data_IF_142189653541
#
_entry.id   IF_142189653541
#
_cell.length_a   1.000
_cell.length_b   1.000
_cell.length_c   1.000
_cell.angle_alpha   90.00
_cell.angle_beta   90.00
_cell.angle_gamma   90.00
#
_symmetry.space_group_name_H-M   'P 1'
#
loop_
_entity.id
_entity.type
_entity.pdbx_description
1 polymer ?
#
# COMPACT_ATOMS: atom_id res chain seq x y z
N UNK A 1 13.26 -15.59 1.36
CA UNK A 1 12.20 -16.26 0.75
C UNK A 1 10.87 -15.18 1.66
N UNK A 2 10.24 -14.67 0.61
CA UNK A 2 8.93 -13.71 0.94
C UNK A 2 7.73 -13.81 0.89
N UNK A 3 7.55 -13.34 2.38
CA UNK A 3 6.03 -13.94 3.43
C UNK A 3 5.02 -13.08 2.61
N UNK A 4 4.99 -12.33 1.96
CA UNK A 4 3.67 -10.68 2.18
C UNK A 4 3.46 -11.35 0.51
N UNK A 5 3.47 -12.20 0.08
CA UNK A 5 2.71 -13.01 -1.34
C UNK A 5 1.38 -13.46 -1.24
N UNK A 6 1.31 -13.60 0.08
CA UNK A 6 -0.32 -14.21 0.11
C UNK A 6 -0.70 -13.65 0.91
N UNK A 7 -0.05 -11.97 1.49
CA UNK A 7 -0.92 -11.25 2.48
C UNK A 7 -1.77 -10.31 1.84
N UNK A 8 -2.87 -9.75 2.15
CA UNK A 8 -3.61 -8.67 2.04
C UNK A 8 -3.43 -8.14 2.87
N UNK A 9 -3.35 -6.50 2.74
CA UNK A 9 -2.94 -5.37 4.11
C UNK A 9 -4.20 -5.34 4.35
N UNK A 10 -4.38 -5.19 5.83
CA UNK A 10 -5.83 -4.44 6.27
C UNK A 10 -5.48 -3.41 6.24
N UNK A 11 -6.71 -2.43 6.52
CA UNK A 11 -7.33 -0.80 6.33
C UNK A 11 -5.66 0.37 7.13
N UNK A 12 -5.61 -0.29 8.48
CA UNK A 12 -5.14 -0.14 9.23
C UNK A 12 -3.42 -0.15 8.89
N UNK A 13 -2.87 -1.50 8.85
CA UNK A 13 -1.97 -1.68 7.61
C UNK A 13 -1.43 -0.90 6.51
N UNK A 14 -2.50 -1.30 5.78
CA UNK A 14 -2.37 0.35 4.68
C UNK A 14 -1.92 1.23 5.03
N UNK A 15 -2.81 1.78 5.82
CA UNK A 15 -2.34 3.18 6.24
C UNK A 15 -0.88 3.21 7.17
N UNK A 16 -0.60 2.65 7.45
CA UNK A 16 0.63 2.75 8.49
C UNK A 16 1.95 2.96 6.95
N UNK A 17 1.71 1.52 5.95
CA UNK A 17 2.29 1.89 4.43
C UNK A 17 2.58 3.17 3.96
N UNK A 18 1.26 3.35 3.81
CA UNK A 18 0.76 4.51 3.21
C UNK A 18 2.07 5.81 3.52
N UNK A 19 2.07 5.59 4.64
CA UNK A 19 3.44 6.86 5.68
C UNK A 19 4.45 5.89 5.50
N UNK A 20 5.11 4.99 5.75
CA UNK A 20 6.26 4.59 5.17
C UNK A 20 6.99 4.78 3.75
N UNK A 21 5.47 4.71 2.85
CA UNK A 21 6.17 5.22 1.37
C UNK A 21 6.27 6.89 1.08
N UNK A 22 5.17 7.39 1.72
CA UNK A 22 5.49 8.65 1.69
C UNK A 22 6.66 9.36 2.40
N UNK A 23 7.14 8.93 3.45
CA UNK A 23 8.43 9.38 3.96
C UNK A 23 9.64 9.30 3.04
N UNK A 24 9.53 7.59 2.61
CA UNK A 24 10.46 7.80 1.48
C UNK A 24 12.17 7.06 2.02
N UNK A 25 12.12 7.09 3.22
CA UNK A 25 13.39 6.61 4.01
C UNK A 25 13.39 5.76 5.13
N UNK A 26 14.24 5.24 5.48
CA UNK A 26 14.05 4.45 6.97
C UNK A 26 13.99 5.50 7.65
N UNK A 27 12.75 5.21 8.89
CA UNK A 27 12.43 6.05 10.15
C UNK A 27 12.14 5.17 11.15
N UNK A 28 11.85 5.62 12.43
CA UNK A 28 11.31 5.13 13.24
C UNK A 28 9.66 5.28 13.68
N UNK A 29 9.81 4.68 14.75
CA UNK A 29 8.19 4.73 15.01
C UNK A 29 7.27 6.06 15.82
N UNK A 30 7.85 7.33 16.58
CA UNK A 30 7.89 8.32 16.47
C UNK A 30 7.63 9.08 14.58
N UNK A 31 8.45 8.83 14.05
CA UNK A 31 8.18 10.00 13.00
C UNK A 31 6.97 9.40 12.14
N UNK A 32 6.70 7.89 12.49
CA UNK A 32 5.12 7.59 11.31
C UNK A 32 4.25 8.30 12.41
N UNK A 33 4.19 8.21 13.07
CA UNK A 33 3.15 8.37 14.18
C UNK A 33 2.57 10.08 14.07
N UNK A 34 3.62 11.03 13.90
CA UNK A 34 3.55 12.42 13.35
C UNK A 34 3.21 12.52 12.17
N UNK A 35 3.17 11.51 11.37
CA UNK A 35 2.66 11.91 9.90
C UNK A 35 1.25 10.92 9.55
N UNK A 36 0.44 10.50 11.29
CA UNK A 36 -0.72 10.34 11.00
C UNK A 36 -1.38 11.51 10.93
N UNK A 37 -3.02 11.41 11.03
CA UNK A 37 -3.79 12.55 10.84
C UNK A 37 -4.60 12.46 12.57
N UNK A 38 -4.86 13.76 13.05
CA UNK A 38 -5.83 13.55 14.20
C UNK A 38 -6.67 12.62 14.14
N UNK A 39 -7.28 12.38 15.10
CA UNK A 39 -6.64 11.55 16.10
C UNK A 39 -5.42 10.86 15.88
N UNK A 40 -4.30 11.11 16.05
CA UNK A 40 -3.07 10.50 15.92
C UNK A 40 -3.21 9.04 16.98
N UNK A 41 -3.15 8.01 16.51
CA UNK A 41 -3.18 6.37 17.21
C UNK A 41 -1.38 6.87 17.90
N UNK A 42 -2.01 5.50 19.47
CA UNK A 42 -0.52 5.74 20.43
C UNK A 42 0.43 5.42 19.48
N UNK A 43 1.92 5.66 19.90
CA UNK A 43 2.89 5.11 19.87
C UNK A 43 3.04 3.57 19.63
N UNK A 44 2.40 3.46 20.96
CA UNK A 44 2.27 1.35 20.85
C UNK A 44 1.98 1.06 19.46
N UNK A 45 0.33 1.33 19.31
CA UNK A 45 -0.35 0.79 18.58
C UNK A 45 0.12 1.14 17.41
N UNK A 46 1.59 1.97 17.24
CA UNK A 46 2.22 1.98 15.73
C UNK A 46 3.46 1.25 15.76
N UNK A 47 3.52 0.58 16.99
CA UNK A 47 4.73 0.22 17.05
C UNK A 47 4.40 -1.40 16.99
N UNK A 48 3.25 -1.89 17.07
CA UNK A 48 2.49 -3.26 17.18
C UNK A 48 2.35 -3.24 15.44
N UNK A 49 1.93 -2.02 14.80
CA UNK A 49 1.55 -2.51 13.50
C UNK A 49 3.25 -2.75 12.51
N UNK A 50 4.14 -1.99 13.44
CA UNK A 50 5.79 -2.24 12.47
C UNK A 50 5.86 -4.00 13.04
N UNK A 51 5.43 -4.21 14.10
CA UNK A 51 6.45 -5.52 14.28
C UNK A 51 5.20 -6.78 13.24
N UNK A 52 3.89 -6.04 13.19
CA UNK A 52 3.23 -7.64 12.59
C UNK A 52 3.43 -6.94 10.56
N UNK A 53 3.93 -6.23 10.25
CA UNK A 53 4.35 -5.70 9.26
C UNK A 53 5.57 -5.93 8.83
N UNK A 54 6.28 -6.39 9.80
CA UNK A 54 7.84 -6.83 9.45
C UNK A 54 7.59 -8.58 9.49
N UNK A 55 6.80 -9.21 10.35
CA UNK A 55 6.28 -10.75 10.05
C UNK A 55 5.51 -10.88 9.16
N UNK A 56 5.22 -10.15 8.61
CA UNK A 56 4.57 -10.48 7.30
C UNK A 56 5.35 -10.52 6.32
N UNK A 57 6.48 -9.50 6.32
CA UNK A 57 7.81 -9.38 5.22
C UNK A 57 7.19 -8.39 4.67
N UNK A 58 6.65 -7.59 5.15
CA UNK A 58 6.27 -6.23 4.16
C UNK A 58 7.44 -4.99 4.77
N UNK A 59 8.16 -4.87 5.92
CA UNK A 59 8.76 -4.10 6.27
C UNK A 59 9.85 -4.79 7.08
N UNK A 60 11.11 -4.24 6.64
CA UNK A 60 12.61 -4.67 7.93
C UNK A 60 12.93 -3.32 8.61
N UNK A 61 13.97 -3.80 9.58
CA UNK A 61 14.66 -2.34 10.09
C UNK A 61 16.16 -2.67 10.15
N UNK A 62 16.89 -1.42 10.77
CA UNK A 62 18.07 -1.54 10.77
C UNK A 62 18.15 -0.72 12.36
N UNK A 63 19.40 -0.95 12.59
CA UNK A 63 19.05 -0.22 13.74
C UNK A 63 19.92 1.30 13.50
N UNK A 64 19.05 2.53 14.52
CA UNK A 64 19.54 3.46 14.03
C UNK A 64 20.43 3.79 15.50
N UNK A 65 20.45 4.93 16.24
CA UNK A 65 21.15 5.60 17.20
C UNK A 65 20.62 5.07 18.56
N UNK A 66 21.30 4.54 19.64
CA UNK A 66 21.31 4.01 20.62
C UNK A 66 19.92 2.26 20.39
N UNK A 67 18.76 2.13 20.97
CA UNK A 67 18.32 1.22 20.79
C UNK A 67 16.75 1.36 19.90
N UNK A 68 17.41 2.50 18.97
CA UNK A 68 15.94 2.64 17.71
C UNK A 68 16.28 1.89 16.84
N UNK A 69 15.29 1.26 16.29
CA UNK A 69 14.84 0.49 15.44
C UNK A 69 14.00 1.73 13.96
N UNK A 70 14.88 1.53 12.64
CA UNK A 70 14.66 2.76 11.66
C UNK A 70 13.96 1.54 10.69
N UNK A 71 12.52 1.98 10.41
CA UNK A 71 11.72 0.88 9.82
C UNK A 71 11.66 1.12 8.22
N UNK A 72 11.83 0.50 7.06
CA UNK A 72 11.83 0.86 5.85
C UNK A 72 10.76 -0.52 4.75
N UNK A 73 10.47 -0.07 3.86
CA UNK A 73 9.22 -1.07 3.17
C UNK A 73 10.24 -1.81 2.80
N UNK A 74 9.75 -3.16 2.40
CA UNK A 74 10.76 -4.50 1.89
C UNK A 74 9.45 -4.03 -0.04
N UNK A 75 8.75 -3.63 -0.17
CA UNK A 75 7.80 -3.35 -1.52
C UNK A 75 7.49 -2.02 -1.51
N UNK A 76 7.38 -1.93 -2.78
CA UNK A 76 7.11 -0.47 -3.19
C UNK A 76 5.16 -0.70 -3.37
N UNK A 77 4.66 1.04 -3.41
CA UNK A 77 3.54 1.11 -3.34
C UNK A 77 3.03 0.19 -4.83
N UNK A 78 3.76 0.41 -5.73
CA UNK A 78 3.32 0.31 -7.00
C UNK A 78 3.40 -1.10 -7.07
N UNK A 79 4.52 -1.98 -6.31
CA UNK A 79 4.58 -3.39 -6.92
C UNK A 79 2.99 -3.87 -5.54
N UNK A 80 2.89 -3.50 -4.66
CA UNK A 80 1.76 -3.71 -3.56
C UNK A 80 0.24 -3.43 -4.60
N UNK A 81 0.33 -2.67 -5.32
CA UNK A 81 -0.88 -2.00 -5.80
C UNK A 81 -1.32 -2.79 -7.50
N UNK A 82 0.22 -2.91 -7.80
CA UNK A 82 0.04 -4.25 -9.09
C UNK A 82 -0.29 -5.53 -8.25
N UNK A 83 0.22 -6.14 -7.56
CA UNK A 83 -0.44 -7.15 -6.93
C UNK A 83 -1.89 -7.39 -6.42
N UNK A 84 -2.48 -6.66 -5.87
CA UNK A 84 -3.84 -6.46 -5.32
C UNK A 84 -4.62 -6.03 -6.55
N UNK A 85 -4.44 -5.13 -7.80
CA UNK A 85 -5.47 -5.17 -8.69
C UNK A 85 -4.89 -6.65 -9.63
N UNK A 86 -4.14 -7.92 -9.65
CA UNK A 86 -3.62 -8.16 -10.49
C UNK A 86 -5.00 -9.92 -9.83
N UNK A 87 -4.88 -9.32 -8.46
CA UNK A 87 -5.77 -10.58 -7.53
C UNK A 87 -7.39 -10.31 -8.05
N UNK A 88 -7.61 -8.77 -7.57
CA UNK A 88 -9.02 -8.55 -7.95
C UNK A 88 -9.36 -9.24 -9.42
N UNK A 89 -8.97 -8.85 -10.35
CA UNK A 89 -8.93 -9.40 -11.68
C UNK A 89 -9.00 -10.90 -12.22
N UNK A 90 -8.13 -11.57 -11.53
CA UNK A 90 -8.35 -12.83 -11.69
C UNK A 90 -9.54 -13.49 -10.77
N UNK A 91 -9.99 -13.18 -9.04
CA UNK A 91 -10.96 -13.43 -8.29
C UNK A 91 -12.24 -12.90 -8.73
N UNK A 92 -12.13 -12.04 -9.53
CA UNK A 92 -13.53 -11.33 -9.57
C UNK A 92 -13.89 -11.33 -11.40
N UNK A 93 -12.95 -11.22 -12.10
CA UNK A 93 -13.39 -11.14 -13.91
C UNK A 93 -12.75 -12.09 -14.01
N UNK A 94 -12.53 -13.43 -13.41
CA UNK A 94 -11.91 -14.53 -14.65
C UNK A 94 -10.44 -14.25 -15.00
N UNK A 95 -9.72 -13.38 -14.74
CA UNK A 95 -8.42 -12.78 -15.63
C UNK A 95 -8.40 -11.90 -16.98
N UNK A 96 -9.87 -11.34 -16.91
CA UNK A 96 -9.77 -10.50 -18.04
C UNK A 96 -9.86 -9.04 -17.86
N UNK A 97 -8.58 -8.83 -18.29
CA UNK A 97 -8.52 -7.37 -18.11
C UNK A 97 -9.75 -6.60 -18.35
N UNK A 98 -10.94 -7.01 -19.64
CA UNK A 98 -11.49 -6.24 -20.33
C UNK A 98 -12.98 -6.35 -19.28
N UNK A 99 -12.90 -7.43 -18.83
CA UNK A 99 -14.15 -7.41 -17.88
C UNK A 99 -13.85 -6.31 -16.74
N UNK A 100 -12.41 -6.87 -16.31
CA UNK A 100 -12.28 -5.70 -14.84
C UNK A 100 -12.14 -4.01 -15.54
N UNK A 101 -11.99 -3.91 -16.72
CA UNK A 101 -11.97 -2.05 -16.74
C UNK A 101 -13.46 -1.94 -17.20
N UNK A 102 -14.04 -2.92 -18.03
CA UNK A 102 -15.49 -2.44 -18.52
C UNK A 102 -16.11 -2.19 -16.63
N UNK A 103 -16.61 -2.91 -16.20
CA UNK A 103 -17.06 -3.25 -14.66
C UNK A 103 -16.30 -2.18 -14.15
N UNK A 104 -15.53 -1.36 -13.92
CA UNK A 104 -15.35 -0.50 -12.97
C UNK A 104 -15.61 1.26 -13.97
N UNK A 105 -15.40 1.49 -15.10
CA UNK A 105 -15.65 2.37 -16.29
C UNK A 105 -17.41 2.60 -16.15
N UNK A 106 -18.17 1.47 -15.70
CA UNK A 106 -19.89 1.60 -15.74
C UNK A 106 -20.36 1.96 -14.30
N UNK A 107 -19.14 1.48 -13.57
CA UNK A 107 -19.74 1.99 -11.97
C UNK A 107 -19.17 3.43 -11.97
N UNK A 108 -17.99 3.98 -12.61
CA UNK A 108 -17.95 5.42 -12.19
C UNK A 108 -18.62 6.51 -12.96
N UNK A 109 -19.41 5.46 -13.95
CA UNK A 109 -20.63 6.52 -14.74
C UNK A 109 -19.53 7.24 -15.48
N UNK A 110 -18.29 7.21 -16.43
CA UNK A 110 -17.89 8.09 -16.89
C UNK A 110 -18.22 8.60 -18.38
N UNK A 111 -18.14 10.09 -18.64
CA UNK A 111 -18.63 10.13 -20.06
C UNK A 111 -17.56 9.77 -21.33
N UNK A 112 -18.32 9.83 -22.74
CA UNK A 112 -17.18 9.72 -23.57
C UNK A 112 -15.79 10.99 -23.41
N UNK A 113 -15.77 11.59 -23.14
CA UNK A 113 -14.71 13.06 -22.85
C UNK A 113 -13.84 12.39 -21.86
N UNK A 114 -14.10 11.73 -20.79
CA UNK A 114 -13.73 11.20 -19.83
C UNK A 114 -12.73 10.14 -20.34
N UNK A 115 -13.28 9.01 -20.80
CA UNK A 115 -12.46 7.88 -21.63
C UNK A 115 -11.73 8.22 -22.40
N UNK A 116 -12.04 9.34 -23.19
CA UNK A 116 -10.94 10.06 -23.93
C UNK A 116 -9.48 10.55 -23.24
N UNK A 117 -9.57 11.02 -22.26
CA UNK A 117 -9.19 11.46 -21.85
C UNK A 117 -7.77 11.04 -21.03
N UNK A 118 -8.37 9.76 -20.59
CA UNK A 118 -7.86 8.38 -19.44
C UNK A 118 -7.06 7.52 -20.98
N UNK A 119 -7.58 7.31 -22.25
CA UNK A 119 -6.60 6.45 -22.82
C UNK A 119 -5.44 7.84 -23.62
N UNK A 120 -5.51 8.66 -23.27
CA UNK A 120 -4.96 9.71 -23.94
C UNK A 120 -3.38 9.52 -22.75
N UNK A 121 -3.96 9.90 -21.62
CA UNK A 121 -2.97 9.39 -20.06
C UNK A 121 -2.71 8.20 -20.40
N UNK A 122 -3.17 6.99 -20.67
CA UNK A 122 -2.52 5.59 -20.77
C UNK A 122 -1.64 5.44 -22.02
N UNK A 123 -1.56 5.57 -22.77
CA UNK A 123 -0.88 6.38 -24.10
C UNK A 123 0.39 6.86 -23.62
N UNK A 124 0.57 8.09 -22.96
CA UNK A 124 1.11 9.20 -22.33
C UNK A 124 2.43 8.77 -21.55
#
# INVERSE_FOLDING_TARGET
MTTQKNYTLTKAELQAMEILWSIGKACDVHEVVERYAEPRPAYTTVSTFMKILSTKGFVDFKKGQGKQHLYFPLISKDEYTSRVMRDVKNNFFGGSVSSFLSFFLKEENLSQKELEELLLKVKG
#
